data_IF_927752182136
#
_entry.id   IF_927752182136
#
_cell.length_a   1.000
_cell.length_b   1.000
_cell.length_c   1.000
_cell.angle_alpha   90.00
_cell.angle_beta   90.00
_cell.angle_gamma   90.00
#
_symmetry.space_group_name_H-M   'P 1'
#
loop_
_entity.id
_entity.type
_entity.pdbx_description
1 polymer ?
#
# COMPACT_ATOMS: atom_id res chain seq x y z
N UNK A 1 8.05 -17.93 22.47
CA UNK A 1 7.58 -16.84 21.30
C UNK A 1 6.86 -17.63 20.32
N UNK A 2 6.81 -18.86 19.98
CA UNK A 2 5.74 -19.39 18.68
C UNK A 2 4.47 -19.53 18.92
N UNK A 3 4.29 -19.61 19.84
CA UNK A 3 2.59 -19.23 20.37
C UNK A 3 2.03 -17.67 20.85
N UNK A 4 2.81 -16.55 20.56
CA UNK A 4 2.61 -15.34 20.88
C UNK A 4 1.60 -14.77 19.54
N UNK A 5 0.69 -14.68 19.53
CA UNK A 5 0.35 -13.80 18.56
C UNK A 5 0.63 -12.55 18.02
N UNK A 6 0.92 -11.29 19.15
CA UNK A 6 1.68 -10.22 18.63
C UNK A 6 3.16 -10.60 17.81
N UNK A 7 3.94 -11.31 18.35
CA UNK A 7 4.92 -11.83 18.02
C UNK A 7 4.88 -12.56 16.22
N UNK A 8 3.77 -13.38 15.79
CA UNK A 8 3.18 -13.64 14.52
C UNK A 8 3.36 -12.83 13.78
N UNK A 9 2.00 -11.91 14.23
CA UNK A 9 1.43 -10.62 13.60
C UNK A 9 3.18 -10.10 12.98
N UNK A 10 4.01 -9.57 13.98
CA UNK A 10 5.16 -9.07 13.41
C UNK A 10 6.24 -9.65 12.72
N UNK A 11 6.34 -10.62 13.22
CA UNK A 11 7.23 -12.00 12.35
C UNK A 11 6.52 -12.01 10.55
N UNK A 12 5.55 -11.67 10.56
CA UNK A 12 4.69 -12.01 8.78
C UNK A 12 5.00 -10.86 8.39
N UNK A 13 4.58 -9.76 8.96
CA UNK A 13 4.89 -8.77 8.18
C UNK A 13 5.86 -8.18 8.33
N UNK A 14 7.24 -8.38 8.84
CA UNK A 14 8.56 -8.14 8.71
C UNK A 14 9.05 -9.38 7.62
N UNK A 15 8.40 -10.30 7.21
CA UNK A 15 8.76 -11.62 6.53
C UNK A 15 8.24 -10.52 4.92
N UNK A 16 7.53 -10.07 5.27
CA UNK A 16 6.38 -9.74 3.78
C UNK A 16 7.09 -8.38 3.41
N UNK A 17 7.42 -7.12 4.46
CA UNK A 17 8.59 -6.63 3.94
C UNK A 17 9.30 -7.07 3.19
N UNK A 18 10.12 -7.86 3.54
CA UNK A 18 11.40 -8.44 2.99
C UNK A 18 11.25 -9.01 1.20
N UNK A 19 10.39 -9.98 1.59
CA UNK A 19 9.95 -10.32 0.24
C UNK A 19 9.59 -9.56 -0.56
N UNK A 20 8.54 -8.55 -0.14
CA UNK A 20 8.37 -7.48 -0.94
C UNK A 20 9.40 -6.44 -2.20
N UNK A 21 10.08 -6.58 -1.05
CA UNK A 21 11.49 -5.80 -1.21
C UNK A 21 12.44 -6.74 -2.14
N UNK A 22 12.47 -7.54 -2.00
CA UNK A 22 12.89 -8.72 -3.03
C UNK A 22 12.79 -8.90 -4.55
N UNK A 23 11.34 -9.30 -4.10
CA UNK A 23 10.26 -9.50 -5.45
C UNK A 23 10.46 -8.29 -6.17
N UNK A 24 10.39 -6.99 -5.29
CA UNK A 24 10.98 -6.02 -6.34
C UNK A 24 11.85 -5.38 -7.50
N UNK A 25 12.95 -5.99 -6.35
CA UNK A 25 13.86 -5.94 -6.55
C UNK A 25 14.29 -6.89 -8.56
N UNK A 26 14.02 -7.94 -8.06
CA UNK A 26 14.11 -8.46 -9.28
C UNK A 26 13.54 -7.94 -10.16
N UNK A 27 12.28 -7.57 -10.66
CA UNK A 27 10.93 -7.50 -11.50
C UNK A 27 10.68 -6.05 -11.78
N UNK A 28 10.90 -4.97 -11.01
CA UNK A 28 10.42 -3.60 -11.53
C UNK A 28 11.55 -2.34 -10.25
N UNK A 29 12.55 -3.06 -10.17
CA UNK A 29 13.24 -1.97 -8.67
C UNK A 29 14.45 -1.02 -9.38
N UNK A 30 14.15 -0.83 -11.07
CA UNK A 30 14.90 0.39 -10.96
C UNK A 30 13.43 1.33 -11.31
N UNK A 31 12.22 1.22 -11.50
CA UNK A 31 11.53 1.76 -11.31
C UNK A 31 10.66 2.18 -10.66
N UNK A 32 10.49 1.59 -8.92
CA UNK A 32 9.65 2.60 -8.29
C UNK A 32 9.97 1.37 -7.12
N UNK A 33 10.06 2.10 -5.68
CA UNK A 33 9.74 1.36 -4.49
C UNK A 33 9.08 0.47 -4.09
N UNK A 34 8.66 -0.13 -3.22
CA UNK A 34 8.21 -1.04 -2.48
C UNK A 34 6.55 0.13 -2.21
N UNK A 35 6.83 1.42 -1.49
CA UNK A 35 5.83 2.49 -1.39
C UNK A 35 5.19 3.07 -2.00
N UNK A 36 6.30 3.15 -3.23
CA UNK A 36 5.72 4.11 -4.81
C UNK A 36 5.23 3.11 -5.22
N UNK A 37 5.28 2.15 -5.34
CA UNK A 37 4.28 0.96 -5.87
C UNK A 37 2.87 0.61 -5.18
N UNK A 38 2.68 1.01 -4.00
CA UNK A 38 1.44 0.65 -3.37
C UNK A 38 0.73 1.97 -3.51
N UNK A 39 1.82 3.37 -3.75
CA UNK A 39 1.32 4.80 -3.91
C UNK A 39 0.21 4.53 -5.39
N UNK A 40 1.12 3.70 -6.74
CA UNK A 40 0.47 3.90 -7.83
C UNK A 40 -0.65 2.88 -7.96
N UNK A 41 -0.33 2.00 -6.84
CA UNK A 41 -1.77 0.74 -6.81
C UNK A 41 -2.98 1.34 -6.04
N UNK A 42 -2.77 2.20 -4.95
CA UNK A 42 -3.72 3.29 -4.53
C UNK A 42 -4.04 4.24 -5.44
N UNK A 43 -3.59 4.83 -6.40
CA UNK A 43 -3.90 5.53 -7.37
C UNK A 43 -4.84 5.02 -8.59
N UNK A 44 -4.26 3.81 -8.38
CA UNK A 44 -4.98 2.90 -9.89
C UNK A 44 -6.66 2.56 -9.58
N UNK A 45 -6.52 2.43 -8.43
CA UNK A 45 -7.37 1.90 -7.56
C UNK A 45 -8.88 2.53 -6.97
N UNK A 46 -8.39 3.88 -6.98
CA UNK A 46 -8.82 4.89 -5.90
C UNK A 46 -8.16 6.38 -6.28
N UNK A 47 -8.71 6.61 -7.92
CA UNK A 47 -8.51 7.73 -8.31
C UNK A 47 -8.78 9.19 -7.38
N UNK A 48 -9.27 9.28 -6.86
CA UNK A 48 -9.69 10.37 -5.80
C UNK A 48 -8.91 10.62 -4.17
N UNK A 49 -8.33 9.69 -4.51
CA UNK A 49 -7.31 9.64 -3.01
C UNK A 49 -6.78 10.58 -2.85
N UNK A 50 -7.12 11.42 -1.46
CA UNK A 50 -6.34 12.66 -1.29
C UNK A 50 -4.60 12.15 -0.94
N UNK A 51 -3.72 12.61 -0.70
CA UNK A 51 -2.88 12.81 -0.01
C UNK A 51 -2.69 12.53 1.57
N UNK A 52 -3.41 13.24 2.15
CA UNK A 52 -4.09 12.67 3.57
C UNK A 52 -4.43 10.83 3.54
N UNK A 53 -4.99 10.92 2.59
CA UNK A 53 -5.50 9.66 2.78
C UNK A 53 -4.53 8.75 2.54
N UNK A 54 -3.96 8.72 1.60
CA UNK A 54 -2.37 8.02 1.32
C UNK A 54 -1.41 8.10 2.02
N UNK A 55 -1.61 9.15 2.98
CA UNK A 55 -0.23 8.80 4.16
C UNK A 55 -1.19 7.81 5.40
N UNK A 56 -2.35 7.96 5.78
CA UNK A 56 -3.43 6.83 6.56
C UNK A 56 -3.08 5.33 5.99
N UNK A 57 -3.22 5.23 4.40
CA UNK A 57 -2.94 4.38 3.82
C UNK A 57 -1.41 3.44 4.38
N UNK A 58 -0.18 4.02 4.11
CA UNK A 58 1.03 3.81 4.41
C UNK A 58 1.09 3.74 5.54
N UNK A 59 0.85 4.50 6.28
CA UNK A 59 0.77 4.79 8.09
C UNK A 59 2.39 4.99 8.14
N UNK A 60 2.35 6.42 7.12
CA UNK A 60 3.35 7.45 7.22
C UNK A 60 2.83 8.89 7.46
N UNK A 61 4.24 9.99 8.29
CA UNK A 61 3.62 11.43 8.26
C UNK A 61 3.32 11.90 6.39
N UNK A 62 2.33 12.48 6.57
CA UNK A 62 1.91 13.58 5.39
C UNK A 62 2.86 13.73 4.95
N UNK A 63 4.35 14.44 5.75
CA UNK A 63 5.64 15.30 5.27
C UNK A 63 6.56 14.20 4.23
N UNK A 64 5.78 13.13 5.00
CA UNK A 64 6.98 11.90 3.91
C UNK A 64 6.22 11.40 3.14
N UNK A 65 4.97 11.45 3.02
CA UNK A 65 4.24 11.19 1.74
C UNK A 65 4.18 12.31 0.85
N UNK A 66 4.28 13.30 1.31
CA UNK A 66 4.46 14.67 0.15
C UNK A 66 5.97 14.13 -0.54
N UNK A 67 7.27 14.16 0.36
CA UNK A 67 8.05 14.14 -0.50
C UNK A 67 8.31 13.19 -1.52
N UNK A 68 7.57 12.07 -0.89
CA UNK A 68 7.42 10.71 -1.92
C UNK A 68 6.79 10.90 -3.12
N UNK A 69 6.08 11.61 -3.27
CA UNK A 69 4.88 12.26 -4.14
C UNK A 69 5.70 13.02 -5.01
N UNK A 70 6.35 14.04 -4.72
CA UNK A 70 7.15 14.70 -5.72
C UNK A 70 8.25 14.57 -6.26
N UNK A 71 8.85 13.12 -5.24
CA UNK A 71 9.82 12.41 -6.36
C UNK A 71 9.20 11.93 -7.23
N UNK A 72 7.53 10.92 -6.73
CA UNK A 72 7.34 10.39 -8.50
C UNK A 72 7.07 11.27 -9.28
N UNK A 73 6.33 12.60 -8.85
CA UNK A 73 6.28 13.35 -10.30
C UNK A 73 7.18 13.73 -10.71
N UNK A 74 8.71 14.10 -10.08
CA UNK A 74 9.63 14.32 -10.80
C UNK A 74 10.32 13.37 -11.94
N UNK A 75 9.98 12.61 -11.51
CA UNK A 75 10.03 11.26 -12.36
C UNK A 75 8.69 10.93 -13.34
N UNK A 76 7.96 11.88 -13.57
CA UNK A 76 6.71 11.33 -14.13
C UNK A 76 5.69 10.41 -13.91
N UNK A 77 5.64 9.54 -13.32
CA UNK A 77 4.96 8.79 -12.36
C UNK A 77 3.73 8.83 -12.20
N UNK A 78 3.66 10.06 -11.70
CA UNK A 78 2.34 10.67 -11.34
C UNK A 78 2.22 12.49 -11.84
N UNK A 79 1.20 13.04 -11.91
CA UNK A 79 1.12 14.57 -12.20
C UNK A 79 0.00 14.94 -10.38
N UNK A 80 0.68 15.81 -10.03
CA UNK A 80 0.04 16.40 -8.78
C UNK A 80 -0.81 18.16 -9.16
N UNK A 81 -2.78 17.43 -9.05
CA UNK A 81 -2.95 18.72 -9.23
C UNK A 81 -3.83 19.25 -8.03
N UNK A 82 -4.21 20.81 -7.99
CA UNK A 82 -4.75 21.15 -7.06
C UNK A 82 -6.56 20.98 -7.09
N UNK A 83 -6.90 20.48 -6.29
CA UNK A 83 -8.52 20.04 -5.93
C UNK A 83 -9.23 20.65 -5.22
N UNK A 84 -10.77 21.16 -5.24
CA UNK A 84 -11.95 21.50 -4.36
C UNK A 84 -12.62 20.25 -3.95
N UNK A 85 -12.56 19.92 -1.97
CA UNK A 85 -13.31 19.18 -1.59
C UNK A 85 -14.26 19.70 -0.69
N UNK A 86 -15.15 19.69 -0.62
CA UNK A 86 -15.90 20.27 0.30
C UNK A 86 -15.33 21.50 0.76
N UNK A 87 -15.24 22.81 -0.53
CA UNK A 87 -14.74 24.40 -0.67
C UNK A 87 -13.56 23.92 0.55
N UNK A 88 -12.94 23.19 0.77
CA UNK A 88 -10.99 23.01 1.10
C UNK A 88 -10.47 22.73 -0.07
N UNK A 89 -9.34 23.63 -0.49
CA UNK A 89 -8.18 22.75 -1.35
C UNK A 89 -7.67 21.79 -1.10
N UNK A 90 -7.47 20.92 -1.99
CA UNK A 90 -6.80 19.60 -1.37
C UNK A 90 -5.80 19.27 -2.81
N UNK A 91 -4.37 18.49 -2.05
CA UNK A 91 -3.67 18.35 -3.27
C UNK A 91 -3.83 16.48 -3.89
N UNK A 92 -4.49 16.69 -4.96
CA UNK A 92 -4.67 14.86 -5.51
C UNK A 92 -3.46 14.65 -6.32
N UNK A 93 -3.62 13.22 -6.48
CA UNK A 93 -2.09 12.69 -7.27
C UNK A 93 -2.81 11.67 -8.45
N UNK A 94 -2.42 12.13 -9.61
CA UNK A 94 -3.16 11.59 -10.98
C UNK A 94 -1.97 10.59 -11.46
N UNK A 95 -2.55 9.07 -11.74
CA UNK A 95 -1.41 8.25 -12.53
C UNK A 95 -1.26 8.81 -13.84
N UNK A 96 0.16 8.76 -14.34
CA UNK A 96 0.16 9.31 -15.62
C UNK A 96 0.33 7.79 -17.13
N UNK A 97 0.44 7.93 -17.93
CA UNK A 97 0.42 6.89 -18.95
C UNK A 97 1.90 6.07 -18.65
N UNK A 98 3.24 6.73 -17.76
CA UNK A 98 4.18 5.50 -17.27
C UNK A 98 4.18 5.37 -16.29
N UNK A 99 3.54 6.00 -15.14
CA UNK A 99 2.93 5.13 -13.84
C UNK A 99 2.12 4.19 -14.25
N UNK A 100 1.26 3.97 -14.90
CA UNK A 100 0.37 3.07 -15.23
C UNK A 100 0.74 2.12 -16.11
N UNK A 101 2.28 1.71 -16.70
CA UNK A 101 2.58 0.98 -17.39
C UNK A 101 3.68 0.38 -16.08
N UNK A 102 4.34 0.88 -15.49
CA UNK A 102 5.03 0.33 -14.33
C UNK A 102 4.10 -0.68 -13.57
N UNK A 103 2.91 0.12 -13.09
CA UNK A 103 1.81 -0.51 -12.25
C UNK A 103 0.96 -2.12 -12.70
N UNK A 104 1.19 -1.58 -14.46
CA UNK A 104 0.27 -3.06 -14.83
C UNK A 104 1.78 -3.85 -14.98
N UNK A 105 2.95 -3.38 -15.03
CA UNK A 105 3.98 -4.27 -15.18
C UNK A 105 4.19 -5.18 -14.00
N UNK A 106 4.25 -4.67 -12.59
CA UNK A 106 4.06 -5.14 -11.43
C UNK A 106 2.85 -5.65 -10.72
N UNK A 107 1.46 -4.82 -11.26
CA UNK A 107 0.56 -6.04 -10.61
C UNK A 107 0.02 -6.86 -11.47
N UNK A 108 0.82 -7.64 -12.74
CA UNK A 108 0.82 -8.84 -13.51
C UNK A 108 1.44 -10.33 -12.39
N UNK A 109 2.65 -9.18 -11.83
CA UNK A 109 3.42 -9.81 -10.99
C UNK A 109 2.98 -10.28 -10.05
N UNK A 110 2.33 -9.67 -9.20
CA UNK A 110 1.23 -9.86 -7.89
C UNK A 110 0.35 -10.71 -8.08
N UNK A 111 -0.52 -10.73 -9.27
CA UNK A 111 -1.61 -11.77 -9.65
C UNK A 111 -1.12 -13.06 -9.93
N UNK A 112 -0.08 -13.28 -10.19
CA UNK A 112 0.94 -14.86 -9.63
C UNK A 112 0.93 -14.89 -8.56
N UNK A 113 1.38 -14.38 -7.72
CA UNK A 113 1.00 -14.71 -6.20
C UNK A 113 0.07 -15.40 -5.48
N UNK A 114 -0.77 -13.77 -5.92
CA UNK A 114 -2.67 -13.80 -5.73
C UNK A 114 -3.21 -15.19 -5.84
N UNK A 115 -2.61 -15.55 -7.26
CA UNK A 115 -2.78 -17.27 -7.61
C UNK A 115 -2.17 -18.23 -7.24
N UNK A 116 -1.21 -17.98 -6.77
CA UNK A 116 -0.03 -19.16 -5.50
C UNK A 116 -0.50 -19.46 -4.23
N UNK A 117 -1.67 -18.42 -3.59
CA UNK A 117 -2.26 -18.24 -2.40
C UNK A 117 -3.68 -18.79 -2.34
N UNK A 118 -4.16 -18.76 -3.70
CA UNK A 118 -5.63 -19.40 -4.00
C UNK A 118 -5.61 -20.64 -4.11
N UNK A 119 -4.45 -20.93 -4.49
CA UNK A 119 -4.43 -22.54 -5.10
C UNK A 119 -4.10 -23.74 -3.38
N UNK A 120 -3.66 -22.71 -2.08
CA UNK A 120 -3.61 -23.31 -0.89
C UNK A 120 -4.13 -22.92 -0.09
N UNK A 121 -4.86 -22.08 -0.19
CA UNK A 121 -6.14 -21.75 0.49
C UNK A 121 -7.22 -21.47 0.18
N UNK A 122 -8.51 -22.11 0.53
CA UNK A 122 -9.65 -22.10 0.23
C UNK A 122 -10.40 -20.87 0.61
N UNK A 123 -11.41 -20.16 -0.25
CA UNK A 123 -12.16 -18.94 -0.34
C UNK A 123 -12.91 -19.04 1.18
N UNK A 124 -13.11 -19.76 2.23
CA UNK A 124 -13.37 -19.89 3.73
C UNK A 124 -12.49 -19.25 4.28
N UNK A 125 -11.29 -19.88 3.94
CA UNK A 125 -9.62 -19.78 4.66
C UNK A 125 -9.81 -18.17 4.72
N UNK A 126 -9.19 -17.69 3.43
CA UNK A 126 -9.32 -16.42 3.03
C UNK A 126 -9.97 -15.65 3.81
N UNK A 127 -10.96 -15.44 3.72
CA UNK A 127 -12.25 -14.88 4.38
C UNK A 127 -12.18 -14.96 5.82
N UNK A 128 -12.03 -15.89 6.43
CA UNK A 128 -11.82 -15.94 7.66
C UNK A 128 -10.55 -15.92 8.28
N UNK A 129 -9.10 -15.64 7.16
CA UNK A 129 -8.25 -15.13 8.03
C UNK A 129 -8.05 -13.57 7.85
N UNK A 130 -8.57 -13.06 6.84
CA UNK A 130 -8.90 -11.86 6.68
C UNK A 130 -9.64 -10.90 8.02
N UNK A 131 -11.17 -11.90 8.11
CA UNK A 131 -12.09 -11.25 9.51
C UNK A 131 -10.87 -11.77 10.76
N UNK A 132 -9.75 -12.39 10.78
CA UNK A 132 -9.59 -12.06 11.98
C UNK A 132 -8.30 -11.03 12.26
N UNK A 133 -7.99 -10.76 10.99
CA UNK A 133 -6.97 -10.01 11.10
C UNK A 133 -7.54 -8.48 11.33
N UNK A 134 -8.36 -8.32 10.78
CA UNK A 134 -9.64 -7.09 10.77
C UNK A 134 -9.92 -7.11 12.71
N UNK A 135 -10.90 -7.90 13.23
CA UNK A 135 -10.74 -8.37 14.87
C UNK A 135 -9.25 -7.94 15.62
N UNK A 136 -8.36 -8.31 14.67
CA UNK A 136 -6.74 -8.07 16.00
C UNK A 136 -6.58 -6.14 15.70
N UNK A 137 -6.91 -6.19 14.35
CA UNK A 137 -7.05 -4.49 14.48
C UNK A 137 -7.51 -3.62 15.30
N UNK A 138 -8.94 -4.26 15.07
CA UNK A 138 -9.71 -3.53 16.26
C UNK A 138 -9.65 -3.42 17.64
N UNK A 139 -9.10 -4.51 18.27
CA UNK A 139 -8.87 -5.00 19.78
C UNK A 139 -8.15 -3.62 20.31
N UNK A 140 -6.87 -3.82 19.12
CA UNK A 140 -5.59 -3.35 19.40
C UNK A 140 -6.03 -1.69 19.68
N UNK A 141 -6.24 -1.21 18.74
CA UNK A 141 -6.77 0.03 18.22
C UNK A 141 -7.90 0.65 19.83
N UNK A 142 -8.39 -0.46 20.42
CA UNK A 142 -9.14 0.36 21.76
C UNK A 142 -8.11 0.22 22.87
N UNK A 143 -6.91 -0.54 22.97
CA UNK A 143 -5.87 -0.25 24.28
C UNK A 143 -5.18 1.19 23.48
N UNK A 144 -5.10 1.87 22.65
CA UNK A 144 -4.00 3.12 22.11
C UNK A 144 -4.44 3.47 20.98
N UNK A 145 -5.05 4.74 21.03
CA UNK A 145 -4.84 5.31 19.79
C UNK A 145 -3.98 5.43 18.88
N UNK A 146 -4.06 5.00 18.15
CA UNK A 146 -3.15 5.04 17.02
C UNK A 146 -3.33 6.00 16.05
N UNK A 147 -3.15 7.08 16.87
CA UNK A 147 -2.77 8.61 15.71
C UNK A 147 -2.15 8.32 14.66
N UNK A 148 -2.89 7.84 13.52
CA UNK A 148 -2.17 8.10 12.17
C UNK A 148 -1.86 9.54 11.99
N UNK A 149 -0.48 9.78 12.58
CA UNK A 149 0.02 11.45 12.46
C UNK A 149 0.26 11.73 11.28
#
# INVERSE_FOLDING_TARGET
MEENLAYQIDYTANFNKSFRREFQAQKIAECCSPDEFTILYALHFNPNISQSELAKLLFKGKAHVGKMLNKMESRGLIKRVADTRNNIIIKRSIITPKGTNIFKMGHKEFLKIKEKIQENFSKEEMEQFINYLGKFRRIISTIVDVKLK
#
